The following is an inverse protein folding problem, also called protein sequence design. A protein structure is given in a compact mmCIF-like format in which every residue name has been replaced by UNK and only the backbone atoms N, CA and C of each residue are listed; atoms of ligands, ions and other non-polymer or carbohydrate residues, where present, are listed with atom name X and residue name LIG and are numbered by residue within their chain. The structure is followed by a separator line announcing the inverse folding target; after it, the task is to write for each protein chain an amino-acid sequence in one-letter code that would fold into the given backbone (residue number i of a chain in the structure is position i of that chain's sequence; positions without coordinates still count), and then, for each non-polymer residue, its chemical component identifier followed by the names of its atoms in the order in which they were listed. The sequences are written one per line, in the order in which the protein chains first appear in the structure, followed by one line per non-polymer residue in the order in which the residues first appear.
data_IF_568849778349
#
_entry.id   IF_568849778349
#
_cell.length_a   1.000
_cell.length_b   1.000
_cell.length_c   1.000
_cell.angle_alpha   90.00
_cell.angle_beta   90.00
_cell.angle_gamma   90.00
#
_symmetry.space_group_name_H-M   'P 1'
#
loop_
_entity.id
_entity.type
_entity.pdbx_description
1 polymer ?
#
# COMPACT_ATOMS: atom_id res chain seq x y z
N UNK A 1 -18.40 -25.90 26.89
CA UNK A 1 -17.53 -26.43 26.16
C UNK A 1 -16.48 -25.81 26.54
N UNK A 2 -15.38 -27.03 27.54
CA UNK A 2 -13.85 -26.24 27.28
C UNK A 2 -13.33 -26.05 26.67
N UNK A 3 -12.51 -24.84 26.29
CA UNK A 3 -11.88 -24.63 25.07
C UNK A 3 -11.00 -25.20 24.78
N UNK A 4 -10.71 -26.01 23.70
CA UNK A 4 -9.53 -27.07 23.39
C UNK A 4 -8.32 -26.38 23.08
N UNK A 5 -7.48 -26.75 24.50
CA UNK A 5 -6.21 -25.96 24.64
C UNK A 5 -5.11 -25.99 23.75
N UNK A 6 -4.49 -25.00 23.37
CA UNK A 6 -3.38 -25.16 22.73
C UNK A 6 -2.36 -25.22 23.47
N UNK A 7 -1.44 -26.36 23.13
CA UNK A 7 -0.62 -26.79 23.53
C UNK A 7 0.97 -26.51 22.78
N UNK A 8 1.07 -26.94 21.54
CA UNK A 8 2.06 -25.94 20.60
C UNK A 8 1.82 -25.97 19.25
N UNK A 9 2.73 -24.68 19.10
CA UNK A 9 2.56 -24.62 17.27
C UNK A 9 3.88 -24.58 16.70
N UNK A 10 4.27 -25.42 15.91
CA UNK A 10 5.44 -25.28 14.91
C UNK A 10 5.14 -25.39 13.66
N UNK A 11 6.32 -25.02 12.35
CA UNK A 11 6.44 -25.13 11.20
C UNK A 11 7.41 -26.20 11.19
N UNK A 12 6.84 -27.31 9.80
CA UNK A 12 7.74 -28.14 9.61
C UNK A 12 7.54 -28.14 7.79
N UNK A 13 8.91 -28.70 6.92
CA UNK A 13 8.98 -29.14 6.16
C UNK A 13 8.69 -30.02 5.68
N UNK A 14 7.95 -30.24 4.32
CA UNK A 14 6.89 -31.25 3.88
C UNK A 14 8.36 -32.35 3.24
N UNK A 15 7.88 -33.64 3.85
CA UNK A 15 9.53 -34.49 3.62
C UNK A 15 8.60 -34.92 2.21
N UNK A 16 9.27 -35.70 1.58
CA UNK A 16 8.82 -36.83 0.58
C UNK A 16 9.63 -38.25 0.82
N UNK A 17 9.19 -39.57 0.09
CA UNK A 17 9.77 -40.77 0.43
C UNK A 17 8.58 -41.88 -0.90
N UNK A 18 9.63 -42.13 -1.78
CA UNK A 18 9.14 -42.75 -2.79
C UNK A 18 8.03 -41.72 -3.85
N UNK A 19 8.23 -40.63 -4.25
CA UNK A 19 7.29 -39.92 -4.67
C UNK A 19 6.07 -39.49 -4.10
N UNK A 20 5.79 -39.72 -2.93
CA UNK A 20 4.90 -39.50 -2.36
C UNK A 20 5.15 -38.63 -1.15
N UNK A 21 4.59 -37.27 -1.08
CA UNK A 21 4.53 -36.33 0.57
C UNK A 21 4.62 -37.25 1.44
N UNK A 22 5.05 -36.38 2.57
CA UNK A 22 5.04 -37.21 4.22
C UNK A 22 5.03 -36.36 5.03
N UNK A 23 4.26 -36.34 5.81
CA UNK A 23 4.41 -35.35 7.75
C UNK A 23 4.62 -36.45 8.16
N UNK A 24 6.04 -35.55 8.76
CA UNK A 24 6.02 -36.34 9.87
C UNK A 24 6.53 -35.38 11.05
N UNK A 25 5.68 -35.46 12.47
CA UNK A 25 5.74 -35.23 13.67
C UNK A 25 6.52 -35.59 14.50
N UNK A 26 7.16 -35.21 15.43
CA UNK A 26 8.08 -36.05 16.30
C UNK A 26 8.06 -34.75 17.48
N UNK A 27 7.41 -35.45 18.50
CA UNK A 27 7.56 -33.57 19.42
C UNK A 27 7.37 -34.79 20.63
N UNK A 28 7.81 -34.70 22.26
CA UNK A 28 7.45 -35.08 23.63
C UNK A 28 6.21 -34.28 24.00
N UNK A 29 5.91 -33.23 23.30
CA UNK A 29 4.28 -32.73 23.73
C UNK A 29 3.03 -33.18 22.89
N UNK A 30 3.22 -34.09 22.64
CA UNK A 30 2.39 -35.13 21.73
C UNK A 30 1.92 -36.02 23.05
N UNK A 31 2.67 -36.46 24.01
CA UNK A 31 2.45 -36.94 25.33
C UNK A 31 1.27 -36.30 25.98
N UNK A 32 1.19 -34.60 25.79
CA UNK A 32 0.24 -33.67 26.80
C UNK A 32 -1.34 -34.07 25.81
N UNK A 33 -1.58 -34.33 24.58
CA UNK A 33 -2.68 -34.73 23.96
C UNK A 33 -3.49 -35.73 24.14
N UNK A 34 -5.13 -35.99 23.58
CA UNK A 34 -5.64 -37.08 24.22
C UNK A 34 -5.18 -38.33 23.30
N UNK A 35 -4.49 -37.76 22.24
CA UNK A 35 -3.85 -38.90 21.33
C UNK A 35 -3.27 -39.92 21.39
N UNK A 36 -2.13 -39.36 22.80
CA UNK A 36 -1.27 -40.16 23.50
C UNK A 36 -1.78 -41.27 24.30
N UNK A 37 -3.21 -41.47 24.69
CA UNK A 37 -3.80 -42.25 25.74
C UNK A 37 -4.12 -43.72 25.03
N UNK A 38 -4.18 -43.26 23.68
CA UNK A 38 -4.48 -44.73 22.63
C UNK A 38 -3.27 -45.18 22.04
N UNK A 39 -2.60 -44.49 21.75
CA UNK A 39 -1.52 -44.36 20.86
C UNK A 39 -2.09 -44.82 19.01
N UNK A 40 -3.37 -44.09 19.13
CA UNK A 40 -3.90 -43.89 17.67
C UNK A 40 -4.71 -43.06 17.31
N UNK A 41 -4.56 -42.82 15.76
CA UNK A 41 -5.52 -41.77 15.53
C UNK A 41 -6.44 -42.17 14.34
N UNK A 42 -6.99 -40.92 14.09
CA UNK A 42 -7.79 -40.73 12.94
C UNK A 42 -7.51 -39.61 11.86
N UNK A 43 -7.54 -39.59 10.85
CA UNK A 43 -7.01 -38.42 10.36
C UNK A 43 -8.45 -38.33 9.61
N UNK A 44 -9.01 -36.75 9.64
CA UNK A 44 -9.61 -36.44 8.53
C UNK A 44 -9.47 -34.91 7.74
N UNK A 45 -9.34 -35.19 6.48
CA UNK A 45 -9.20 -34.61 5.04
C UNK A 45 -10.07 -33.55 4.93
N UNK A 46 -9.59 -32.26 4.48
CA UNK A 46 -11.01 -31.22 4.31
C UNK A 46 -9.64 -30.40 2.91
N UNK A 47 -9.97 -31.06 2.11
CA UNK A 47 -9.37 -30.88 0.84
C UNK A 47 -9.34 -29.59 0.11
N UNK A 48 -10.75 -28.43 0.83
CA UNK A 48 -10.54 -26.95 0.47
C UNK A 48 -9.94 -26.11 1.16
N UNK A 49 -9.96 -26.28 2.79
CA UNK A 49 -9.45 -25.66 3.47
C UNK A 49 -7.84 -25.67 3.46
N UNK A 50 -7.24 -27.11 2.72
CA UNK A 50 -6.41 -27.47 2.63
C UNK A 50 -5.39 -28.24 4.01
N UNK A 51 -6.33 -28.75 5.04
CA UNK A 51 -6.75 -29.40 6.29
C UNK A 51 -6.43 -30.75 6.58
N UNK A 52 -5.14 -30.89 7.66
CA UNK A 52 -5.53 -32.42 7.75
C UNK A 52 -5.79 -32.02 9.68
N UNK A 53 -6.67 -32.75 10.27
CA UNK A 53 -7.16 -32.86 11.72
C UNK A 53 -6.91 -34.16 12.33
N UNK A 54 -6.03 -34.54 12.80
CA UNK A 54 -6.04 -35.90 13.63
C UNK A 54 -6.23 -35.89 14.89
N UNK A 55 -7.34 -36.67 14.86
CA UNK A 55 -8.61 -36.87 16.42
C UNK A 55 -8.41 -38.37 16.83
N UNK A 56 -8.52 -38.46 18.17
CA UNK A 56 -8.30 -39.84 18.62
C UNK A 56 -8.99 -40.38 17.81
N UNK A 57 -8.86 -41.73 17.64
CA UNK A 57 -9.03 -43.05 16.74
C UNK A 57 -8.69 -44.17 16.79
N UNK A 58 -9.23 -45.00 15.94
CA UNK A 58 -8.21 -46.65 16.30
C UNK A 58 -7.77 -47.19 14.71
N UNK A 59 -7.42 -46.26 13.52
CA UNK A 59 -7.22 -46.40 12.25
C UNK A 59 -5.54 -46.06 12.81
N UNK A 60 -5.46 -45.54 12.62
CA UNK A 60 -3.34 -45.38 12.71
C UNK A 60 -2.83 -45.40 13.91
N UNK A 61 -1.38 -46.04 13.74
CA UNK A 61 -0.45 -46.02 15.18
C UNK A 61 0.12 -44.96 15.20
N UNK A 62 0.28 -44.54 16.34
CA UNK A 62 1.59 -43.69 16.89
C UNK A 62 2.89 -44.31 17.85
N UNK A 63 4.15 -44.01 16.98
CA UNK A 63 5.10 -44.55 17.46
C UNK A 63 5.70 -43.99 17.95
N UNK A 64 6.73 -44.74 19.22
CA UNK A 64 7.55 -44.38 20.17
C UNK A 64 8.68 -44.51 19.88
N UNK A 65 9.85 -43.00 19.73
CA UNK A 65 10.97 -42.97 19.90
C UNK A 65 11.57 -43.54 20.30
N UNK A 66 12.53 -44.46 21.09
CA UNK A 66 12.99 -45.39 22.14
C UNK A 66 14.12 -44.48 22.79
N UNK A 67 15.05 -44.12 21.68
CA UNK A 67 16.18 -42.94 22.17
C UNK A 67 15.76 -41.24 22.87
N UNK A 68 14.93 -41.07 22.05
CA UNK A 68 14.06 -39.60 22.88
C UNK A 68 12.69 -39.34 23.91
N UNK A 69 12.33 -40.69 23.64
CA UNK A 69 10.88 -40.80 24.07
C UNK A 69 9.87 -40.06 23.96
N UNK A 70 10.14 -39.76 22.58
CA UNK A 70 9.18 -39.00 22.34
C UNK A 70 8.23 -39.55 21.29
N UNK A 71 6.69 -39.59 21.08
CA UNK A 71 5.64 -39.73 20.49
C UNK A 71 6.35 -39.30 18.82
N UNK A 72 5.86 -40.32 17.69
CA UNK A 72 5.73 -39.74 16.34
C UNK A 72 4.36 -40.58 15.23
N UNK A 73 3.84 -39.60 14.82
CA UNK A 73 3.15 -39.79 14.07
C UNK A 73 3.60 -39.10 12.42
N UNK A 74 3.42 -40.19 11.49
CA UNK A 74 4.09 -40.47 10.46
C UNK A 74 2.67 -40.49 9.55
N UNK A 75 2.01 -39.25 8.37
CA UNK A 75 1.38 -40.03 7.42
C UNK A 75 2.27 -39.50 6.23
N UNK A 76 1.86 -40.74 5.52
CA UNK A 76 2.52 -40.96 4.27
C UNK A 76 1.34 -41.52 3.29
N UNK A 77 0.41 -40.86 2.64
CA UNK A 77 -0.34 -41.25 1.85
C UNK A 77 -1.07 -40.63 0.50
N UNK A 78 -1.69 -40.53 -0.60
CA UNK A 78 -2.26 -40.23 -1.71
C UNK A 78 -2.98 -38.59 -0.99
N UNK A 79 -3.58 -38.90 0.15
CA UNK A 79 -4.50 -37.00 0.53
C UNK A 79 -3.41 -36.46 0.82
N UNK A 80 -2.30 -36.96 1.22
CA UNK A 80 -1.18 -35.93 1.78
C UNK A 80 -0.63 -35.47 0.43
N UNK A 81 -0.44 -35.86 -0.55
CA UNK A 81 -0.16 -35.41 -2.00
C UNK A 81 -0.86 -34.33 -2.10
N UNK A 82 -2.20 -34.41 -2.44
CA UNK A 82 -3.21 -33.69 -3.35
C UNK A 82 -3.54 -32.37 -2.07
N UNK A 83 -3.67 -32.56 -0.58
CA UNK A 83 -4.22 -31.59 -0.04
C UNK A 83 -3.07 -30.52 -0.06
N UNK A 84 -1.49 -30.61 -0.06
CA UNK A 84 -0.26 -30.07 -0.21
C UNK A 84 0.34 -29.95 -1.28
N UNK A 85 -0.67 -30.51 -2.22
CA UNK A 85 0.27 -30.14 -3.94
C UNK A 85 0.43 -28.23 -3.54
N UNK A 86 1.99 -28.24 -4.02
CA UNK A 86 2.32 -27.30 -4.03
C UNK A 86 3.23 -26.27 -3.41
N UNK A 87 3.21 -27.11 -1.87
CA UNK A 87 3.52 -26.77 -0.83
C UNK A 87 4.69 -27.25 -0.42
N UNK A 88 5.81 -26.54 0.47
CA UNK A 88 6.67 -27.19 0.72
C UNK A 88 6.91 -26.98 2.28
N UNK A 89 5.84 -26.16 3.04
CA UNK A 89 5.83 -26.40 4.56
C UNK A 89 4.57 -26.15 5.09
N UNK A 90 4.22 -27.03 6.76
CA UNK A 90 2.94 -27.10 7.28
C UNK A 90 3.79 -25.99 7.90
N UNK A 91 2.40 -25.61 9.17
CA UNK A 91 2.38 -25.25 10.48
C UNK A 91 1.34 -26.60 11.23
N UNK A 92 1.81 -27.09 12.11
CA UNK A 92 1.68 -27.81 13.29
C UNK A 92 0.80 -27.09 14.17
N UNK A 93 -0.60 -27.67 14.70
CA UNK A 93 -0.93 -26.93 16.12
C UNK A 93 -1.26 -28.07 17.04
N UNK A 94 -0.49 -28.33 18.39
CA UNK A 94 -0.68 -29.34 19.16
C UNK A 94 -2.04 -28.80 19.82
N UNK A 95 -3.05 -29.45 20.02
CA UNK A 95 -4.30 -28.83 21.08
C UNK A 95 -4.60 -30.94 22.02
N UNK A 96 -5.15 -30.16 23.34
CA UNK A 96 -5.56 -31.12 24.10
C UNK A 96 -6.27 -32.32 23.17
N UNK A 97 -6.99 -32.08 22.53
CA UNK A 97 -8.01 -32.68 21.95
C UNK A 97 -7.49 -33.46 20.48
N UNK A 98 -6.76 -32.55 19.79
CA UNK A 98 -6.17 -33.10 18.37
C UNK A 98 -4.98 -32.01 17.80
N UNK A 99 -4.93 -32.46 16.61
CA UNK A 99 -3.80 -32.17 16.00
C UNK A 99 -4.16 -31.47 15.02
N UNK A 100 -3.77 -29.66 14.66
CA UNK A 100 -4.35 -29.80 13.34
C UNK A 100 -2.80 -29.57 11.75
N UNK A 101 -2.92 -29.96 11.08
CA UNK A 101 -1.91 -29.47 9.89
C UNK A 101 -2.29 -28.47 9.00
N UNK A 102 -1.58 -27.39 8.51
CA UNK A 102 -2.14 -26.56 7.77
C UNK A 102 -1.27 -26.07 6.85
N UNK A 103 -1.09 -25.20 5.54
CA UNK A 103 0.26 -25.07 4.74
C UNK A 103 0.40 -23.46 5.49
N UNK A 104 1.71 -23.64 5.09
CA UNK A 104 2.70 -22.01 6.09
C UNK A 104 1.62 -21.20 5.36
N UNK A 105 1.03 -19.83 6.12
CA UNK A 105 0.22 -18.92 5.20
C UNK A 105 0.64 -18.31 4.15
N UNK A 106 2.24 -17.97 4.28
CA UNK A 106 3.03 -17.02 3.30
C UNK A 106 3.09 -18.31 1.97
N UNK A 107 2.99 -19.42 1.86
CA UNK A 107 2.73 -20.55 0.86
C UNK A 107 1.82 -20.09 -0.25
N UNK A 108 0.64 -20.84 1.27
CA UNK A 108 -1.34 -20.20 0.92
C UNK A 108 -1.32 -19.18 0.21
N UNK A 109 -1.35 -18.34 0.64
CA UNK A 109 -1.30 -17.03 0.35
C UNK A 109 -0.63 -16.63 -1.29
N UNK A 110 0.35 -16.84 -1.74
CA UNK A 110 1.57 -17.18 -3.18
C UNK A 110 0.28 -18.04 -3.62
N UNK A 111 0.04 -19.16 -3.45
CA UNK A 111 -0.73 -20.25 -4.38
C UNK A 111 -2.31 -19.59 -4.62
N UNK A 112 -2.86 -18.59 -3.62
CA UNK A 112 -4.38 -18.22 -4.16
C UNK A 112 -3.65 -16.86 -5.05
N UNK A 113 -2.66 -15.88 -4.71
CA UNK A 113 -2.41 -14.92 -5.81
C UNK A 113 -2.05 -15.73 -7.26
N UNK A 114 -1.54 -16.89 -7.48
CA UNK A 114 -1.15 -17.61 -8.61
C UNK A 114 -2.35 -18.26 -9.29
N UNK A 115 -3.53 -18.19 -8.54
CA UNK A 115 -4.61 -18.68 -9.09
C UNK A 115 -6.03 -17.71 -9.73
N UNK A 116 -5.42 -16.41 -8.87
CA UNK A 116 -6.59 -15.42 -9.03
C UNK A 116 -6.22 -14.79 -10.40
N UNK A 117 -7.21 -14.62 -11.14
CA UNK A 117 -7.54 -13.67 -12.57
C UNK A 117 -8.04 -12.68 -12.28
N UNK A 118 -7.11 -11.36 -13.43
CA UNK A 118 -7.72 -10.25 -13.48
C UNK A 118 -9.41 -9.84 -13.99
N UNK A 119 -9.72 -9.71 -13.45
CA UNK A 119 -11.26 -8.90 -13.68
C UNK A 119 -11.03 -8.38 -14.85
N UNK A 120 -12.21 -8.10 -15.89
CA UNK A 120 -12.54 -7.22 -17.11
C UNK A 120 -13.11 -6.34 -16.61
N UNK A 121 -13.69 -6.11 -15.94
CA UNK A 121 -14.43 -4.98 -15.39
C UNK A 121 -13.67 -4.72 -13.70
N UNK A 122 -12.63 -3.99 -13.61
CA UNK A 122 -12.20 -4.34 -12.62
C UNK A 122 -12.67 -3.14 -11.49
N UNK A 123 -12.93 -3.32 -9.93
CA UNK A 123 -13.51 -2.35 -9.00
C UNK A 123 -11.72 -1.99 -7.78
N UNK A 124 -12.40 -0.92 -7.29
CA UNK A 124 -11.07 -0.59 -6.47
C UNK A 124 -11.36 0.42 -5.05
N UNK A 125 -10.75 -0.35 -4.06
CA UNK A 125 -11.33 0.25 -2.87
C UNK A 125 -10.06 1.40 -3.01
N UNK A 126 -10.41 2.82 -2.66
CA UNK A 126 -9.06 4.04 -2.65
C UNK A 126 -8.95 4.30 -0.84
N UNK A 127 -7.63 4.41 -0.16
CA UNK A 127 -7.57 4.73 0.78
C UNK A 127 -7.27 6.16 1.17
N UNK A 128 -7.24 7.19 1.86
CA UNK A 128 -6.76 8.01 1.65
C UNK A 128 -7.63 9.08 0.77
N UNK A 129 -8.71 8.90 0.56
CA UNK A 129 -9.26 8.84 -0.88
C UNK A 129 -9.61 11.00 -1.35
N UNK A 130 -9.58 11.78 0.50
CA UNK A 130 -9.56 13.16 -0.02
C UNK A 130 -10.54 13.79 -1.08
N UNK A 131 -10.62 14.71 -1.83
CA UNK A 131 -11.66 14.81 -2.55
C UNK A 131 -12.09 13.91 -3.70
N UNK A 132 -11.55 13.07 -3.98
CA UNK A 132 -11.53 11.62 -4.73
C UNK A 132 -11.20 12.19 -6.61
N UNK A 133 -9.86 12.89 -6.40
CA UNK A 133 -9.14 12.65 -7.29
C UNK A 133 -8.65 11.74 -8.25
N UNK A 134 -8.52 10.85 -7.24
CA UNK A 134 -7.79 9.34 -7.86
C UNK A 134 -8.90 8.56 -7.94
N UNK A 135 -9.90 8.68 -7.66
CA UNK A 135 -11.01 8.29 -7.61
C UNK A 135 -11.60 8.26 -9.28
N UNK A 136 -11.86 9.65 -9.70
CA UNK A 136 -12.00 10.36 -11.13
C UNK A 136 -10.46 9.57 -12.29
N UNK A 137 -9.66 9.60 -11.76
CA UNK A 137 -8.75 8.87 -12.47
C UNK A 137 -8.31 7.32 -12.78
N UNK A 138 -9.43 6.80 -11.86
CA UNK A 138 -9.22 5.76 -12.19
C UNK A 138 -10.52 5.12 -12.64
N UNK A 139 -11.82 6.10 -12.65
CA UNK A 139 -12.12 6.00 -13.77
C UNK A 139 -12.32 6.19 -14.95
N UNK A 140 -11.52 7.05 -15.34
CA UNK A 140 -10.71 7.58 -16.57
C UNK A 140 -10.16 6.48 -17.31
N UNK A 141 -9.77 5.60 -15.79
CA UNK A 141 -8.79 4.66 -16.77
C UNK A 141 -10.05 2.97 -16.87
N UNK A 142 -11.25 3.52 -16.82
CA UNK A 142 -12.14 2.40 -16.99
C UNK A 142 -12.23 1.33 -15.51
N UNK A 143 -11.43 1.69 -14.45
CA UNK A 143 -11.66 1.07 -12.93
C UNK A 143 -12.82 1.60 -12.12
N UNK A 144 -13.91 0.89 -11.70
CA UNK A 144 -14.72 1.36 -10.71
C UNK A 144 -14.41 1.48 -9.21
N UNK A 145 -14.59 2.44 -8.53
CA UNK A 145 -14.49 2.52 -7.38
C UNK A 145 -15.43 2.39 -6.95
N UNK A 146 -15.54 1.52 -5.74
CA UNK A 146 -16.56 0.82 -4.84
C UNK A 146 -16.52 1.49 -3.87
N UNK A 147 -15.45 1.59 -3.18
CA UNK A 147 -15.64 2.33 -1.89
C UNK A 147 -13.83 3.32 -1.86
N UNK A 148 -14.38 4.29 -0.95
CA UNK A 148 -13.27 4.89 -0.09
C UNK A 148 -13.27 5.21 1.19
N UNK A 149 -12.42 5.51 1.92
CA UNK A 149 -12.29 5.89 2.80
C UNK A 149 -11.16 7.31 3.26
N UNK A 150 -11.33 7.94 4.21
CA UNK A 150 -10.90 9.71 4.52
C UNK A 150 -11.53 9.90 5.67
N UNK A 151 -10.28 10.38 6.49
CA UNK A 151 -10.30 10.94 7.93
C UNK A 151 -11.72 12.01 7.80
N UNK A 152 -11.39 13.09 7.17
CA UNK A 152 -12.41 14.41 6.96
C UNK A 152 -13.40 14.31 6.27
N UNK A 153 -14.53 14.67 7.09
CA UNK A 153 -15.51 15.00 6.12
C UNK A 153 -16.07 15.78 5.21
N UNK A 154 -15.23 16.69 5.20
CA UNK A 154 -15.23 18.06 3.85
C UNK A 154 -14.97 17.62 2.97
N UNK A 155 -13.99 16.81 3.03
CA UNK A 155 -13.19 15.81 1.71
C UNK A 155 -13.85 15.23 0.75
N UNK A 156 -14.93 14.04 1.77
CA UNK A 156 -15.81 13.05 1.29
C UNK A 156 -17.03 13.81 0.58
N UNK A 157 -17.37 15.09 1.10
CA UNK A 157 -18.57 15.74 0.92
C UNK A 157 -18.66 16.04 -1.00
N UNK A 158 -17.15 16.48 -0.87
CA UNK A 158 -16.82 16.99 -2.44
C UNK A 158 -16.54 15.39 -3.32
N UNK A 159 -16.36 14.65 -2.54
CA UNK A 159 -15.99 13.06 -3.35
C UNK A 159 -17.58 12.75 -3.44
N UNK A 160 -18.48 12.37 -2.59
CA UNK A 160 -19.85 11.90 -3.04
C UNK A 160 -20.54 12.73 -4.03
N UNK A 161 -20.01 14.18 -4.02
CA UNK A 161 -20.99 15.10 -5.06
C UNK A 161 -20.99 15.15 -6.26
N UNK A 162 -19.33 14.20 -6.73
CA UNK A 162 -18.86 13.97 -7.88
C UNK A 162 -19.27 12.79 -8.13
N UNK A 163 -19.28 11.51 -7.15
CA UNK A 163 -18.88 10.19 -7.28
C UNK A 163 -20.35 9.18 -6.80
N UNK A 164 -21.28 9.93 -6.72
CA UNK A 164 -22.83 9.35 -5.73
C UNK A 164 -22.42 7.80 -5.36
N UNK A 165 -21.94 7.13 -6.55
CA UNK A 165 -22.18 5.88 -6.28
C UNK A 165 -20.88 4.78 -5.85
N UNK A 166 -20.09 5.43 -5.04
CA UNK A 166 -19.20 5.50 -4.17
C UNK A 166 -19.75 5.15 -2.78
N UNK A 167 -19.31 4.08 -2.24
CA UNK A 167 -19.31 3.94 -1.10
C UNK A 167 -18.25 4.42 -0.13
N UNK A 168 -18.69 5.65 0.97
CA UNK A 168 -17.77 6.20 2.02
C UNK A 168 -17.96 5.94 3.40
N UNK A 169 -16.50 5.99 3.54
CA UNK A 169 -15.94 5.96 5.12
C UNK A 169 -15.58 6.61 5.57
N UNK A 170 -16.28 7.82 6.56
CA UNK A 170 -15.45 9.16 7.30
C UNK A 170 -14.70 8.29 8.73
N UNK A 171 -13.57 8.36 8.67
CA UNK A 171 -13.03 8.71 10.01
C UNK A 171 -11.47 7.42 10.36
N UNK A 172 -11.20 7.79 11.35
CA UNK A 172 -9.63 7.18 11.30
C UNK A 172 -9.23 5.69 10.99
N UNK A 173 -8.45 5.78 9.82
CA UNK A 173 -8.42 4.26 9.18
C UNK A 173 -7.66 3.27 10.62
N UNK A 174 -7.19 3.86 11.78
CA UNK A 174 -6.81 2.91 12.57
C UNK A 174 -8.00 2.10 13.32
N UNK A 175 -9.24 3.01 13.47
CA UNK A 175 -10.31 2.29 14.07
C UNK A 175 -11.24 2.14 13.18
N UNK A 176 -11.18 1.96 11.91
CA UNK A 176 -11.85 1.42 10.62
C UNK A 176 -12.13 -0.39 10.95
N UNK A 177 -12.99 -0.79 11.48
CA UNK A 177 -13.58 -2.53 10.95
C UNK A 177 -13.47 -2.52 9.59
N UNK A 178 -12.81 -3.38 9.06
CA UNK A 178 -12.24 -4.04 8.06
C UNK A 178 -13.41 -4.51 6.96
N UNK A 179 -13.90 -5.51 7.94
CA UNK A 179 -14.77 -6.17 7.44
C UNK A 179 -16.00 -5.59 7.01
N UNK A 180 -16.20 -4.23 7.03
CA UNK A 180 -16.76 -3.68 6.52
C UNK A 180 -17.12 -3.49 5.31
N UNK A 181 -15.79 -3.16 4.46
CA UNK A 181 -15.16 -3.17 3.37
C UNK A 181 -15.75 -4.12 2.48
N UNK A 182 -16.18 -4.07 1.10
CA UNK A 182 -16.06 -4.83 0.31
C UNK A 182 -14.76 -5.47 -0.36
N UNK A 183 -15.20 -6.60 -0.60
CA UNK A 183 -14.18 -7.47 -2.20
C UNK A 183 -14.01 -6.36 -3.03
N UNK A 184 -12.57 -6.19 -3.42
CA UNK A 184 -12.60 -5.29 -4.41
C UNK A 184 -10.79 -5.67 -5.52
N UNK A 185 -10.61 -5.68 -6.66
CA UNK A 185 -9.98 -6.15 -7.47
C UNK A 185 -8.36 -5.40 -7.04
N UNK A 186 -8.38 -3.91 -6.86
CA UNK A 186 -7.26 -3.08 -6.76
C UNK A 186 -7.62 -2.42 -5.22
N UNK A 187 -6.60 -2.50 -4.49
CA UNK A 187 -6.50 -1.15 -3.62
C UNK A 187 -5.47 -0.26 -3.60
N UNK A 188 -6.15 1.10 -3.35
CA UNK A 188 -4.91 2.31 -4.08
C UNK A 188 -4.82 2.95 -2.66
N UNK A 189 -4.18 3.52 -2.71
CA UNK A 189 -3.60 4.21 -1.17
C UNK A 189 -2.68 5.15 -1.85
N UNK A 190 -3.11 6.66 -1.60
CA UNK A 190 -2.46 8.20 -1.34
C UNK A 190 -1.75 8.30 0.11
N UNK A 191 -0.88 7.47 0.21
CA UNK A 191 -0.46 8.07 1.80
C UNK A 191 -0.38 9.15 2.35
N UNK A 192 -0.76 9.67 3.44
CA UNK A 192 -0.79 11.12 4.05
C UNK A 192 1.09 12.05 3.85
N UNK A 193 1.75 12.61 3.18
CA UNK A 193 2.69 13.15 2.84
C UNK A 193 3.66 13.45 4.01
N UNK A 194 2.89 14.04 5.58
CA UNK A 194 3.61 15.09 5.90
C UNK A 194 4.80 14.51 6.75
N UNK A 195 4.52 12.94 7.48
CA UNK A 195 5.95 12.40 7.34
C UNK A 195 7.07 12.05 6.58
N UNK A 196 6.73 12.13 4.98
CA UNK A 196 7.67 11.89 4.36
C UNK A 196 8.58 13.18 3.97
N UNK A 197 7.73 14.01 3.79
CA UNK A 197 7.73 15.20 2.63
C UNK A 197 9.08 16.15 3.12
N UNK A 198 9.54 16.37 2.51
CA UNK A 198 11.17 17.60 2.33
C UNK A 198 10.58 18.72 3.34
N UNK A 199 9.12 19.05 2.50
CA UNK A 199 8.80 20.37 3.52
C UNK A 199 8.54 20.54 4.80
N UNK A 200 8.89 19.28 5.78
CA UNK A 200 8.90 19.40 6.77
C UNK A 200 9.70 20.07 7.75
N UNK A 201 9.42 20.52 8.60
CA UNK A 201 9.84 22.07 9.49
C UNK A 201 10.73 21.70 10.55
N UNK A 202 10.78 20.51 10.68
CA UNK A 202 11.69 19.67 12.27
C UNK A 202 12.30 18.08 11.47
N UNK A 203 13.55 18.68 10.81
CA UNK A 203 14.04 17.93 10.26
C UNK A 203 14.89 16.24 11.17
N UNK A 204 14.68 16.66 12.25
CA UNK A 204 15.70 16.30 13.22
C UNK A 204 14.43 14.64 13.65
N UNK A 205 13.37 14.64 13.68
CA UNK A 205 12.26 13.06 13.46
C UNK A 205 12.89 12.47 12.43
N UNK A 206 12.79 10.70 12.27
CA UNK A 206 12.61 10.02 11.33
C UNK A 206 10.95 9.78 11.22
N UNK A 207 11.25 9.24 9.77
CA UNK A 207 10.01 10.12 9.54
C UNK A 207 8.95 9.14 10.26
N UNK A 208 9.04 7.80 10.57
CA UNK A 208 8.11 6.49 11.07
C UNK A 208 7.72 7.17 12.72
N UNK A 209 9.08 8.78 13.22
CA UNK A 209 8.18 8.80 14.55
C UNK A 209 7.00 10.02 14.21
N UNK A 210 6.35 10.50 13.01
CA UNK A 210 5.31 11.54 12.88
C UNK A 210 3.98 10.48 12.79
N UNK A 211 2.33 11.37 13.49
CA UNK A 211 1.82 10.39 13.53
C UNK A 211 1.37 9.88 12.70
N UNK A 212 1.79 10.27 11.13
CA UNK A 212 0.99 9.68 9.71
C UNK A 212 2.30 8.73 9.65
N UNK A 213 3.16 8.64 9.52
CA UNK A 213 4.54 7.41 9.58
C UNK A 213 3.96 5.69 10.15
N UNK A 214 2.87 5.75 10.62
CA UNK A 214 2.86 4.31 10.95
C UNK A 214 1.24 3.93 10.15
N UNK A 215 0.41 4.86 9.54
CA UNK A 215 -0.51 4.51 8.66
C UNK A 215 -0.10 3.38 7.59
N UNK A 216 0.64 3.14 6.77
CA UNK A 216 0.92 2.41 5.58
C UNK A 216 1.04 1.35 6.29
N UNK A 217 1.15 0.89 7.79
CA UNK A 217 0.67 -0.18 8.46
C UNK A 217 -0.62 -0.34 8.49
N UNK A 218 -1.47 0.08 8.72
CA UNK A 218 -3.25 -0.38 8.29
C UNK A 218 -3.44 -0.63 7.34
N UNK A 219 -3.24 0.24 6.02
CA UNK A 219 -2.90 -0.40 4.50
C UNK A 219 -2.79 -1.20 4.68
N UNK A 220 -1.40 -2.10 4.81
CA UNK A 220 -0.97 -3.62 4.99
C UNK A 220 -1.85 -4.53 5.32
N UNK A 221 -2.96 -4.16 6.41
CA UNK A 221 -3.88 -4.60 7.66
C UNK A 221 -4.82 -5.06 6.06
N UNK A 222 -5.20 -3.68 5.49
CA UNK A 222 -7.16 -4.00 4.71
C UNK A 222 -6.29 -4.78 3.36
N UNK A 223 -5.37 -4.72 2.95
CA UNK A 223 -4.39 -5.61 1.99
C UNK A 223 -4.45 -6.77 1.72
N UNK A 224 -4.39 -7.17 3.39
CA UNK A 224 -4.28 -8.59 3.89
C UNK A 224 -5.80 -9.17 4.04
N UNK A 225 -6.29 -8.48 4.25
CA UNK A 225 -8.01 -8.36 4.50
C UNK A 225 -8.52 -8.67 3.50
N UNK A 226 -8.60 -8.05 2.09
CA UNK A 226 -9.00 -7.44 1.16
C UNK A 226 -8.52 -8.88 -0.07
N UNK A 227 -7.31 -9.13 0.22
CA UNK A 227 -6.38 -9.62 -0.99
C UNK A 227 -6.88 -8.99 -2.42
N UNK A 228 -6.44 -7.73 -2.98
CA UNK A 228 -6.46 -7.34 -4.26
C UNK A 228 -6.15 -8.22 -5.16
N UNK A 229 -6.34 -8.33 -6.65
CA UNK A 229 -5.11 -8.39 -7.67
C UNK A 229 -4.04 -7.49 -7.61
N UNK A 230 -4.41 -6.61 -7.33
CA UNK A 230 -3.46 -5.04 -7.64
C UNK A 230 -3.40 -4.34 -6.56
N UNK A 231 -2.50 -3.57 -6.36
CA UNK A 231 -2.31 -2.75 -5.08
C UNK A 231 -1.12 -1.31 -5.86
N UNK A 232 -2.10 -0.51 -5.79
CA UNK A 232 -1.41 1.12 -5.72
C UNK A 232 -0.70 1.52 -4.51
N UNK A 233 0.26 2.22 -4.53
CA UNK A 233 0.39 2.92 -3.46
C UNK A 233 1.46 4.49 -4.31
N UNK A 234 0.67 5.29 -3.63
CA UNK A 234 1.27 6.86 -4.11
C UNK A 234 1.69 7.30 -2.76
N UNK A 235 3.10 8.42 -3.40
CA UNK A 235 3.56 9.08 -2.36
C UNK A 235 4.61 9.80 -2.83
N UNK A 236 5.55 10.52 -2.06
CA UNK A 236 6.45 11.56 -2.44
C UNK A 236 7.87 10.88 -2.22
N UNK A 237 8.89 10.96 -3.23
CA UNK A 237 9.72 10.00 -3.66
C UNK A 237 10.29 9.83 -2.20
N UNK A 238 10.67 10.20 -1.39
CA UNK A 238 11.43 10.34 -0.21
C UNK A 238 11.11 9.00 0.48
N UNK A 239 9.65 8.40 0.50
CA UNK A 239 8.93 7.41 0.95
C UNK A 239 10.22 6.13 0.82
N UNK A 240 10.22 5.81 -0.39
CA UNK A 240 10.79 5.35 -1.53
C UNK A 240 12.27 4.50 -0.38
N UNK A 241 12.83 5.42 0.54
CA UNK A 241 13.85 5.08 1.14
C UNK A 241 13.59 4.38 2.86
N UNK A 242 12.06 4.69 2.96
CA UNK A 242 11.77 4.72 4.77
C UNK A 242 11.84 3.35 5.11
N UNK A 243 11.58 3.07 5.97
CA UNK A 243 11.49 1.29 6.76
C UNK A 243 9.88 1.58 6.55
N UNK A 244 9.37 1.78 6.67
CA UNK A 244 7.85 1.85 6.17
C UNK A 244 7.79 1.06 4.36
N UNK A 245 8.11 1.65 3.50
CA UNK A 245 8.48 1.26 2.17
C UNK A 245 8.97 -0.17 2.05
N UNK A 246 10.53 -0.25 2.56
CA UNK A 246 10.88 -1.60 2.82
C UNK A 246 10.08 -2.62 3.70
N UNK A 247 9.35 -2.53 4.29
CA UNK A 247 8.51 -2.97 5.56
C UNK A 247 7.20 -3.79 3.76
N UNK A 248 6.69 -2.20 3.45
CA UNK A 248 5.43 -2.90 2.56
C UNK A 248 5.91 -3.84 1.41
N UNK A 249 7.41 -3.35 1.00
CA UNK A 249 7.94 -4.44 -0.18
C UNK A 249 7.78 -6.13 0.22
N UNK A 250 8.68 -6.49 1.44
CA UNK A 250 8.46 -7.19 1.93
C UNK A 250 7.30 -8.13 2.13
N UNK A 251 6.43 -7.66 2.58
CA UNK A 251 5.05 -7.94 3.28
C UNK A 251 4.19 -8.09 1.95
N UNK A 252 4.28 -7.30 0.70
CA UNK A 252 3.33 -7.79 -0.44
C UNK A 252 4.60 -8.80 -0.98
N UNK A 253 5.73 -8.79 -0.96
CA UNK A 253 6.53 -10.06 -1.67
C UNK A 253 6.40 -11.54 -0.95
N UNK A 254 6.13 -11.51 0.37
CA UNK A 254 5.58 -12.43 1.12
C UNK A 254 4.40 -13.19 0.82
N UNK A 255 3.32 -11.93 0.76
CA UNK A 255 2.01 -12.15 -0.04
C UNK A 255 1.80 -13.06 -1.39
N UNK A 256 2.91 -12.74 -2.43
CA UNK A 256 3.48 -13.58 -3.29
C UNK A 256 2.96 -12.17 -4.41
N UNK A 257 2.61 -11.12 -4.07
CA UNK A 257 2.51 -10.07 -5.42
C UNK A 257 4.31 -10.11 -6.30
N UNK A 258 4.21 -9.39 -7.50
CA UNK A 258 5.36 -9.04 -7.94
C UNK A 258 5.35 -7.36 -7.79
N UNK A 259 6.24 -6.65 -7.64
CA UNK A 259 6.36 -5.20 -7.07
C UNK A 259 7.38 -4.86 -8.37
N UNK A 260 6.36 -3.38 -8.72
CA UNK A 260 7.16 -2.79 -9.84
C UNK A 260 7.01 -1.42 -9.03
N UNK A 261 8.37 -0.26 -9.13
CA UNK A 261 8.17 0.81 -8.80
C UNK A 261 9.08 1.93 -9.71
N UNK A 262 8.51 3.36 -9.79
CA UNK A 262 9.18 4.31 -10.52
C UNK A 262 8.43 5.81 -9.54
N UNK A 263 9.53 6.35 -11.00
CA UNK A 263 9.00 7.87 -9.62
C UNK A 263 8.52 8.79 -10.83
N UNK A 264 7.30 9.10 -11.04
CA UNK A 264 6.15 9.94 -12.15
C UNK A 264 6.74 11.47 -11.61
N UNK A 265 7.07 12.25 -12.58
CA UNK A 265 7.02 13.90 -13.00
C UNK A 265 5.96 13.88 -13.56
N UNK A 266 4.77 14.92 -13.05
CA UNK A 266 3.92 15.30 -14.07
C UNK A 266 3.90 15.92 -14.99
N UNK A 267 5.02 16.54 -15.14
CA UNK A 267 5.11 17.13 -16.65
C UNK A 267 5.78 16.33 -17.83
N UNK A 268 5.93 15.44 -17.58
CA UNK A 268 6.43 14.26 -18.43
C UNK A 268 5.16 13.56 -18.90
N UNK A 269 4.04 13.98 -18.29
CA UNK A 269 2.85 13.25 -19.10
C UNK A 269 1.38 14.03 -19.21
N UNK A 270 2.01 15.39 -19.80
CA UNK A 270 1.31 16.51 -19.95
C UNK A 270 0.86 17.54 -19.21
N UNK A 271 1.11 17.37 -17.58
CA UNK A 271 0.82 18.49 -16.64
C UNK A 271 1.61 19.54 -16.63
N UNK A 272 0.82 21.02 -16.49
CA UNK A 272 1.67 22.14 -16.13
C UNK A 272 2.69 21.70 -15.17
N UNK A 273 2.76 21.02 -13.99
CA UNK A 273 2.98 20.50 -12.93
C UNK A 273 4.50 19.63 -13.04
N UNK A 274 5.80 20.27 -12.08
CA UNK A 274 6.89 19.19 -11.86
C UNK A 274 6.90 18.59 -10.94
N UNK A 275 5.31 18.39 -10.17
CA UNK A 275 5.19 17.39 -9.09
C UNK A 275 5.76 15.67 -9.59
N UNK A 276 6.46 15.97 -8.74
CA UNK A 276 7.13 14.15 -8.66
C UNK A 276 6.70 13.46 -7.36
N UNK A 277 6.42 12.23 -7.84
CA UNK A 277 5.47 11.19 -7.17
C UNK A 277 6.24 9.75 -7.50
N UNK A 278 6.50 9.43 -6.01
CA UNK A 278 6.84 7.69 -5.65
C UNK A 278 5.92 6.92 -6.32
N UNK A 279 5.79 6.14 -7.03
CA UNK A 279 4.47 5.47 -7.59
C UNK A 279 4.81 3.27 -7.16
N UNK A 280 4.68 2.49 -6.35
CA UNK A 280 4.62 1.21 -6.45
C UNK A 280 3.47 0.56 -6.62
N UNK A 281 3.40 -0.28 -7.46
CA UNK A 281 2.58 -1.04 -8.01
C UNK A 281 2.84 -2.66 -7.72
N UNK A 282 1.98 -3.28 -6.98
CA UNK A 282 2.23 -4.80 -6.23
C UNK A 282 0.97 -5.42 -7.21
N UNK A 283 0.93 -6.75 -7.74
CA UNK A 283 0.64 -7.13 -8.92
C UNK A 283 0.83 -8.45 -8.61
N UNK A 284 -0.70 -9.51 -8.55
CA UNK A 284 -0.37 -11.01 -8.27
C UNK A 284 0.30 -11.67 -9.76
N UNK A 285 0.16 -10.73 -11.04
CA UNK A 285 1.33 -11.44 -12.06
C UNK A 285 2.61 -10.63 -12.27
N UNK A 286 3.44 -11.39 -12.78
CA UNK A 286 4.71 -10.86 -13.15
C UNK A 286 4.45 -10.07 -14.45
N UNK A 287 5.29 -8.72 -14.98
CA UNK A 287 5.05 -8.70 -16.04
C UNK A 287 4.34 -7.42 -16.25
N UNK A 288 4.13 -6.29 -14.91
CA UNK A 288 3.88 -4.78 -15.24
C UNK A 288 4.97 -4.66 -15.33
N UNK A 289 4.77 -3.31 -16.42
CA UNK A 289 5.86 -2.31 -16.11
C UNK A 289 5.30 -1.16 -16.45
N UNK A 290 5.75 0.19 -16.28
CA UNK A 290 5.78 1.53 -16.24
C UNK A 290 6.28 1.53 -17.38
N UNK A 291 5.40 2.54 -18.45
CA UNK A 291 4.91 2.18 -19.56
C UNK A 291 5.65 4.03 -19.89
N UNK A 292 7.07 4.14 -20.69
CA UNK A 292 7.68 5.23 -20.91
C UNK A 292 7.14 5.88 -22.25
N UNK A 293 6.55 5.24 -23.21
CA UNK A 293 5.65 5.47 -24.26
C UNK A 293 5.01 6.56 -23.79
N UNK A 294 4.00 6.39 -22.39
CA UNK A 294 2.74 6.95 -22.13
C UNK A 294 2.92 8.68 -21.81
N UNK A 295 4.75 8.68 -21.59
CA UNK A 295 5.00 10.41 -21.33
C UNK A 295 4.62 10.96 -22.82
N UNK A 296 3.93 12.17 -22.23
CA UNK A 296 3.54 13.01 -23.93
C UNK A 296 4.25 14.71 -23.15
N UNK A 297 4.91 15.01 -24.28
CA UNK A 297 5.24 16.22 -24.55
C UNK A 297 4.05 17.32 -24.35
N UNK A 298 4.36 17.95 -23.00
CA UNK A 298 3.55 19.28 -22.92
C UNK A 298 3.93 20.13 -24.56
N UNK A 299 2.53 20.65 -25.02
CA UNK A 299 2.63 21.78 -25.75
C UNK A 299 1.99 22.84 -25.50
N UNK A 300 1.37 22.59 -24.31
CA UNK A 300 0.55 24.29 -24.06
C UNK A 300 1.61 24.81 -23.13
N UNK A 301 1.49 26.01 -22.69
CA UNK A 301 2.51 26.74 -21.80
C UNK A 301 1.40 27.58 -20.49
N UNK A 302 1.92 28.23 -19.53
CA UNK A 302 1.35 28.79 -18.93
C UNK A 302 0.10 29.90 -18.85
N UNK A 303 0.88 30.68 -20.04
CA UNK A 303 -0.13 31.33 -21.14
C UNK A 303 -1.48 30.74 -21.56
N UNK A 304 -1.16 29.52 -21.83
CA UNK A 304 -2.38 28.83 -22.33
C UNK A 304 -3.68 28.41 -21.63
N UNK A 305 -3.21 28.49 -19.79
CA UNK A 305 -4.03 28.68 -18.95
C UNK A 305 -4.56 29.80 -18.48
N UNK A 306 -3.87 30.66 -18.77
CA UNK A 306 -4.41 32.14 -17.71
C UNK A 306 -5.92 32.21 -18.17
N UNK A 307 -6.67 32.29 -17.23
CA UNK A 307 -8.61 32.96 -17.21
C UNK A 307 -8.09 33.74 -17.10
N UNK A 308 -7.28 35.08 -16.07
CA UNK A 308 -7.46 36.40 -16.43
C UNK A 308 -6.24 36.92 -17.37
N UNK A 309 -6.14 37.32 -18.04
CA UNK A 309 -5.05 38.39 -19.13
C UNK A 309 -4.40 38.89 -18.66
N UNK A 310 -3.36 39.05 -19.04
CA UNK A 310 -1.44 39.79 -18.67
C UNK A 310 -2.08 40.87 -18.01
N UNK A 311 -2.77 41.57 -19.08
CA UNK A 311 -3.32 43.20 -19.17
C UNK A 311 -4.54 43.63 -18.09
N UNK A 312 -4.84 42.36 -17.89
CA UNK A 312 -6.20 42.68 -16.30
C UNK A 312 -5.89 42.07 -15.22
N UNK A 313 -4.23 41.88 -14.94
CA UNK A 313 -3.71 41.34 -13.51
C UNK A 313 -3.30 42.19 -12.80
N UNK A 314 -3.59 41.75 -11.56
CA UNK A 314 -2.84 42.50 -10.32
C UNK A 314 -1.47 42.34 -9.95
N UNK A 315 -0.46 43.08 -10.44
CA UNK A 315 0.86 43.14 -10.57
C UNK A 315 1.24 43.64 -8.86
N UNK A 316 2.25 42.91 -8.53
CA UNK A 316 3.00 43.35 -7.10
C UNK A 316 4.45 43.38 -7.34
N UNK A 317 4.34 44.11 -7.22
CA UNK A 317 6.70 44.85 -6.47
C UNK A 317 6.90 45.03 -5.41
N UNK A 318 7.89 45.38 -4.87
CA UNK A 318 8.63 45.71 -3.81
C UNK A 318 8.39 47.24 -3.23
N UNK A 319 7.32 47.60 -4.47
CA UNK A 319 7.07 49.15 -3.88
C UNK A 319 5.29 49.16 -3.08
N UNK A 320 5.07 47.95 -3.88
CA UNK A 320 3.44 47.98 -3.43
C UNK A 320 3.32 46.61 -2.68
N UNK A 321 4.29 45.86 -2.14
CA UNK A 321 3.79 44.80 -1.70
C UNK A 321 5.09 44.14 -0.37
N UNK A 322 4.39 44.98 0.68
CA UNK A 322 5.60 44.55 1.33
C UNK A 322 6.38 42.61 1.47
N UNK A 323 4.90 41.42 1.44
CA UNK A 323 5.40 40.68 1.34
C UNK A 323 6.56 39.85 0.06
N UNK A 324 6.48 40.83 -1.15
CA UNK A 324 7.15 40.56 -2.29
C UNK A 324 8.73 41.37 -1.91
N UNK A 325 8.82 42.42 -0.97
CA UNK A 325 9.88 43.62 -0.82
C UNK A 325 10.61 42.52 0.17
N UNK A 326 9.99 41.56 1.05
CA UNK A 326 10.51 40.78 2.38
C UNK A 326 11.05 39.98 1.20
N UNK A 327 10.53 38.58 0.48
CA UNK A 327 11.17 37.70 -0.21
C UNK A 327 11.79 37.95 -1.32
N UNK A 328 11.92 39.30 -1.70
CA UNK A 328 13.31 39.30 -2.71
C UNK A 328 14.38 39.32 -1.61
N UNK A 329 14.23 40.30 -0.62
CA UNK A 329 15.72 40.33 0.19
C UNK A 329 16.33 38.99 0.63
N UNK A 330 14.90 38.17 1.23
CA UNK A 330 15.40 37.15 1.54
C UNK A 330 15.68 35.83 0.82
N UNK A 331 15.29 35.66 -0.42
CA UNK A 331 15.83 35.32 -1.56
C UNK A 331 17.31 36.02 -2.07
N UNK A 332 18.13 37.07 -1.55
CA UNK A 332 19.43 37.92 -1.71
C UNK A 332 20.15 37.00 -0.49
N UNK A 333 19.72 37.22 0.68
CA UNK A 333 20.27 36.48 2.02
C UNK A 333 20.78 35.27 1.62
N UNK A 334 19.56 34.35 1.46
CA UNK A 334 19.89 32.95 1.25
C UNK A 334 20.84 32.46 -0.11
N UNK A 335 20.79 33.29 -1.14
CA UNK A 335 22.03 33.02 -2.25
C UNK A 335 23.49 33.59 -1.75
N UNK A 336 23.29 34.38 -0.69
CA UNK A 336 24.32 34.95 -0.39
C UNK A 336 25.28 33.62 0.98
N UNK A 337 24.68 33.34 1.46
CA UNK A 337 24.39 31.83 2.42
C UNK A 337 24.33 30.54 2.28
N UNK A 338 24.36 30.01 0.75
CA UNK A 338 24.31 29.42 -0.11
C UNK A 338 22.98 28.25 0.03
N UNK A 339 21.97 29.00 0.79
CA UNK A 339 20.86 28.31 1.19
C UNK A 339 19.55 27.93 0.14
N UNK A 340 18.65 27.21 0.19
CA UNK A 340 18.05 26.92 -0.72
C UNK A 340 16.35 27.72 -0.50
N UNK A 341 16.26 29.00 0.01
CA UNK A 341 15.05 29.69 -0.17
C UNK A 341 15.13 30.00 -1.79
N UNK A 342 14.36 30.24 -2.73
CA UNK A 342 14.26 30.51 -4.20
C UNK A 342 12.64 30.96 -4.15
N UNK A 343 12.26 32.22 -5.00
CA UNK A 343 10.68 32.37 -5.37
C UNK A 343 10.90 31.61 -6.39
N UNK A 344 9.59 30.94 -6.33
CA UNK A 344 8.69 30.26 -7.90
C UNK A 344 8.45 30.66 -8.43
N UNK A 345 9.30 31.57 -9.43
CA UNK A 345 9.28 32.29 -10.68
C UNK A 345 8.86 31.36 -11.59
N UNK A 346 7.40 31.50 -12.31
CA UNK A 346 7.05 31.08 -13.15
C UNK A 346 6.71 32.26 -14.56
N UNK A 347 7.02 31.92 -15.80
CA UNK A 347 7.17 32.81 -16.56
C UNK A 347 5.94 31.99 -17.60
N UNK A 348 5.12 33.21 -18.77
CA UNK A 348 4.15 32.63 -19.71
C UNK A 348 4.27 31.47 -20.70
N UNK A 349 5.41 31.81 -20.84
CA UNK A 349 5.97 30.41 -21.56
C UNK A 349 6.57 29.00 -21.46
N UNK A 350 6.49 29.14 -19.86
CA UNK A 350 6.95 27.84 -19.30
C UNK A 350 5.68 26.98 -19.67
N UNK A 351 6.65 25.84 -19.72
CA UNK A 351 5.76 23.92 -19.99
C UNK A 351 5.87 23.66 -19.09
N UNK A 352 6.28 23.91 -17.50
CA UNK A 352 5.82 23.14 -16.19
C UNK A 352 6.14 24.49 -15.05
N UNK A 353 5.35 24.17 -14.08
CA UNK A 353 5.63 24.84 -12.83
C UNK A 353 6.26 24.23 -11.54
N UNK A 354 6.74 24.88 -11.19
CA UNK A 354 6.67 24.65 -9.51
C UNK A 354 5.39 24.41 -8.90
N UNK A 355 5.05 23.33 -8.11
CA UNK A 355 3.91 22.42 -7.45
C UNK A 355 3.55 23.63 -6.72
N UNK A 356 2.09 23.83 -6.92
CA UNK A 356 1.34 25.16 -5.71
C UNK A 356 0.76 23.75 -4.45
N UNK A 357 1.28 24.44 -3.52
CA UNK A 357 1.05 23.61 -2.22
C UNK A 357 0.08 24.23 -1.34
N UNK A 358 -0.77 23.44 -0.40
CA UNK A 358 -1.91 23.95 0.28
C UNK A 358 -2.49 25.28 0.95
N UNK A 359 -0.70 25.68 1.30
CA UNK A 359 -0.22 27.20 1.92
C UNK A 359 -0.63 28.34 0.66
N UNK A 360 -0.40 27.82 -0.83
CA UNK A 360 -0.52 28.90 -1.59
C UNK A 360 -0.92 30.16 -1.58
N UNK A 361 -2.47 29.51 -0.74
CA UNK A 361 -3.51 30.82 -0.39
C UNK A 361 -2.61 32.21 0.75
N UNK A 362 -1.94 32.13 1.22
CA UNK A 362 -1.08 32.24 2.70
C UNK A 362 -0.31 33.62 1.87
N UNK A 363 0.21 33.43 0.61
CA UNK A 363 0.92 34.27 -0.40
C UNK A 363 2.43 34.15 -0.29
N UNK A 364 2.36 32.43 0.12
CA UNK A 364 4.27 31.89 -0.47
C UNK A 364 4.47 32.11 -1.66
N UNK A 365 5.76 32.84 -1.70
CA UNK A 365 6.51 32.91 -2.70
C UNK A 365 7.37 31.79 -3.33
N UNK A 366 7.46 30.80 -2.46
CA UNK A 366 7.99 29.30 -2.81
C UNK A 366 7.25 28.90 -3.29
N UNK A 367 6.13 29.08 -3.81
CA UNK A 367 5.05 28.11 -4.25
C UNK A 367 5.08 29.17 -6.04
N UNK A 368 4.87 28.62 -6.88
CA UNK A 368 4.26 29.04 -8.22
C UNK A 368 3.86 30.46 -8.23
N UNK A 369 4.40 31.29 -8.49
CA UNK A 369 4.22 32.82 -8.85
C UNK A 369 4.36 33.41 -10.30
N UNK A 370 3.54 34.11 -11.29
CA UNK A 370 3.34 34.46 -11.84
C UNK A 370 4.54 36.01 -12.25
N UNK A 371 5.64 35.54 -12.77
CA UNK A 371 6.36 36.86 -13.68
C UNK A 371 5.97 37.69 -14.52
N UNK A 372 6.37 39.24 -14.24
CA UNK A 372 5.80 40.26 -15.24
C UNK A 372 6.65 39.75 -16.35
N UNK A 373 5.94 40.22 -17.93
CA UNK A 373 6.77 39.48 -19.06
C UNK A 373 8.18 40.33 -19.12
N UNK A 374 7.60 41.91 -18.54
CA UNK A 374 8.85 43.00 -19.11
C UNK A 374 9.37 43.52 -17.55
N UNK A 375 8.78 43.39 -17.08
CA UNK A 375 9.40 44.13 -15.64
C UNK A 375 9.79 43.31 -15.02
N UNK A 376 11.02 43.62 -14.18
CA UNK A 376 11.71 42.69 -13.23
C UNK A 376 11.02 42.61 -12.28
N UNK A 377 11.28 41.63 -10.93
CA UNK A 377 10.75 41.36 -9.70
C UNK A 377 9.08 41.72 -9.31
N UNK A 378 8.71 41.75 -10.65
CA UNK A 378 6.98 42.04 -10.49
C UNK A 378 6.75 41.21 -10.80
N UNK A 379 5.17 40.24 -10.02
CA UNK A 379 4.55 39.35 -9.67
C UNK A 379 2.98 38.82 -9.30
N UNK A 380 2.08 38.48 -10.40
CA UNK A 380 1.46 38.30 -10.42
C UNK A 380 0.88 36.54 -9.23
N UNK A 381 -0.27 36.82 -8.67
CA UNK A 381 -0.57 35.01 -7.94
C UNK A 381 -1.73 34.49 -8.99
N UNK A 382 -1.70 33.61 -9.21
CA UNK A 382 -2.23 32.19 -9.84
C UNK A 382 -3.88 32.58 -9.06
N UNK A 383 -4.94 32.66 -9.49
CA UNK A 383 -6.17 33.25 -9.46
C UNK A 383 -7.14 31.86 -8.97
N UNK A 384 -7.18 31.08 -7.57
CA UNK A 384 -8.05 29.39 -7.68
C UNK A 384 -9.51 30.03 -8.55
N UNK A 385 -9.79 28.98 -9.06
CA UNK A 385 -11.36 29.17 -9.72
C UNK A 385 -12.04 28.76 -8.52
#
# INVERSE_FOLDING_TARGET
MSANHLIKVYSSKIGERNGTKRIWIESKKLNETKLAQNLRYEPEYDFEAKRITLKTGLVNKISTRKKSNSLVIDILNQNVNEIFEGFQHVVIKLYKDEVIIEPLKEEKDQQIAKQKAYSTNPTAIEIFAGGGTLVKALGDAGIKTVAAVELEDKYLQNLEANNPNVTTYCGDLAKLDISMLPKADMVVAGIPCEGYSQAQTKKTEKFEAHPTGSLGFYVLKIIDAIRPAVVLIEEVPNFKSSAMASMTRYVLDSMGYHISETELVGSDYGSLTKRKRYCMVASIKKGFEFDDSLKKINTRTVRDILEVPVENRDWLDKNNSATISYSIEKEKEHIRKGEGFRIGRTYLDDKATPTITKGYFKGRLTDSILCHPTIPDTYSWFTPR
#
